data_IF_236815733781
#
_entry.id   IF_236815733781
#
_cell.length_a   1.000
_cell.length_b   1.000
_cell.length_c   1.000
_cell.angle_alpha   90.00
_cell.angle_beta   90.00
_cell.angle_gamma   90.00
#
_symmetry.space_group_name_H-M   'P 1'
#
loop_
_entity.id
_entity.type
_entity.pdbx_description
1 polymer ?
#
# COMPACT_ATOMS: atom_id res chain seq x y z
N UNK A 1 9.61 -99.68 -8.09
CA UNK A 1 10.88 -98.96 -8.07
C UNK A 1 11.79 -98.41 -9.62
N UNK A 2 10.21 -98.90 -10.66
CA UNK A 2 10.77 -97.81 -11.37
C UNK A 2 9.92 -96.53 -11.42
N UNK A 3 8.74 -96.30 -10.78
CA UNK A 3 8.15 -94.90 -10.59
C UNK A 3 9.00 -93.88 -9.54
N UNK A 4 9.15 -94.91 -8.93
CA UNK A 4 10.43 -94.05 -7.35
C UNK A 4 11.90 -93.12 -8.48
N UNK A 5 12.12 -94.24 -9.75
CA UNK A 5 13.55 -93.80 -9.99
C UNK A 5 13.26 -92.57 -11.05
N UNK A 6 11.59 -92.59 -11.33
CA UNK A 6 10.85 -91.32 -12.00
C UNK A 6 10.61 -89.77 -11.34
N UNK A 7 10.03 -90.15 -9.72
CA UNK A 7 10.06 -89.36 -9.05
C UNK A 7 10.96 -89.04 -8.56
N UNK A 8 12.18 -89.21 -8.23
CA UNK A 8 13.18 -88.20 -7.37
C UNK A 8 13.94 -87.56 -8.26
N UNK A 9 14.00 -87.87 -9.76
CA UNK A 9 14.69 -86.57 -10.40
C UNK A 9 13.60 -85.53 -10.91
N UNK A 10 12.18 -85.95 -10.39
CA UNK A 10 11.59 -84.61 -10.72
C UNK A 10 11.14 -83.41 -9.46
N UNK A 11 10.93 -84.24 -8.43
CA UNK A 11 11.14 -83.69 -7.26
C UNK A 11 12.29 -82.72 -7.12
N UNK A 12 13.58 -82.92 -7.57
CA UNK A 12 15.28 -82.47 -7.51
C UNK A 12 14.41 -81.61 -8.32
N UNK A 13 14.16 -81.51 -9.46
CA UNK A 13 13.92 -80.61 -10.59
C UNK A 13 13.12 -79.24 -10.32
N UNK A 14 12.06 -79.93 -9.48
CA UNK A 14 10.84 -78.80 -9.16
C UNK A 14 11.57 -77.98 -7.67
N UNK A 15 12.74 -78.35 -6.70
CA UNK A 15 13.03 -78.18 -5.57
C UNK A 15 13.71 -77.37 -6.08
N UNK A 16 14.78 -77.07 -7.70
CA UNK A 16 15.64 -76.45 -8.03
C UNK A 16 14.98 -75.07 -8.81
N UNK A 17 13.67 -75.23 -9.20
CA UNK A 17 12.89 -74.56 -9.96
C UNK A 17 12.15 -73.71 -8.80
N UNK A 18 11.98 -74.33 -7.21
CA UNK A 18 11.53 -73.83 -6.33
C UNK A 18 12.75 -72.51 -5.91
N UNK A 19 13.43 -73.31 -5.38
CA UNK A 19 15.14 -71.79 -5.25
C UNK A 19 15.15 -70.95 -5.56
N UNK A 20 15.16 -71.13 -7.54
CA UNK A 20 15.13 -70.31 -8.66
C UNK A 20 14.54 -69.29 -8.25
N UNK A 21 13.17 -69.73 -8.61
CA UNK A 21 11.65 -68.83 -8.19
C UNK A 21 11.85 -67.78 -6.55
N UNK A 22 11.92 -68.42 -5.52
CA UNK A 22 12.67 -67.32 -4.30
C UNK A 22 13.28 -66.78 -4.15
N UNK A 23 14.70 -67.01 -4.81
CA UNK A 23 15.87 -66.09 -5.75
C UNK A 23 15.54 -65.02 -6.42
N UNK A 24 14.69 -65.38 -7.37
CA UNK A 24 13.90 -64.13 -8.42
C UNK A 24 12.92 -63.45 -7.78
N UNK A 25 12.32 -64.10 -6.87
CA UNK A 25 11.34 -62.67 -5.93
C UNK A 25 11.93 -62.46 -4.90
N UNK A 26 13.08 -62.44 -3.92
CA UNK A 26 13.59 -61.96 -3.33
C UNK A 26 14.51 -60.95 -3.55
N UNK A 27 15.01 -61.29 -4.78
CA UNK A 27 15.48 -60.01 -5.64
C UNK A 27 14.53 -58.78 -6.32
N UNK A 28 13.51 -59.09 -6.78
CA UNK A 28 12.47 -58.50 -7.02
C UNK A 28 11.90 -57.19 -5.89
N UNK A 29 11.77 -58.19 -5.02
CA UNK A 29 10.73 -57.56 -3.79
C UNK A 29 12.06 -56.70 -2.82
N UNK A 30 13.26 -56.87 -2.67
CA UNK A 30 14.07 -55.94 -2.42
C UNK A 30 14.11 -54.50 -2.84
N UNK A 31 13.91 -54.30 -3.97
CA UNK A 31 14.19 -53.19 -4.58
C UNK A 31 12.59 -52.39 -4.38
N UNK A 32 11.48 -53.33 -4.87
CA UNK A 32 10.20 -52.56 -4.80
C UNK A 32 10.07 -51.91 -3.05
N UNK A 33 10.45 -53.02 -2.15
CA UNK A 33 10.29 -52.35 -0.68
C UNK A 33 11.26 -50.53 -0.59
N UNK A 34 12.54 -51.33 -1.00
CA UNK A 34 13.40 -49.82 -1.04
C UNK A 34 12.48 -48.29 -2.26
N UNK A 35 11.84 -48.91 -3.03
CA UNK A 35 11.48 -47.55 -3.81
C UNK A 35 10.32 -47.23 -3.09
N UNK A 36 9.11 -48.23 -2.60
CA UNK A 36 8.42 -47.54 -1.42
C UNK A 36 8.50 -47.01 -0.47
N UNK A 37 9.61 -46.98 0.16
CA UNK A 37 10.30 -46.02 1.07
C UNK A 37 10.58 -44.86 0.77
N UNK A 38 11.10 -44.40 -0.61
CA UNK A 38 11.76 -43.78 -1.29
C UNK A 38 10.65 -42.85 -1.26
N UNK A 39 9.03 -43.39 -1.89
CA UNK A 39 8.07 -42.93 -2.68
C UNK A 39 7.59 -41.76 -1.10
N UNK A 40 7.50 -42.36 -0.50
CA UNK A 40 6.83 -42.19 1.15
C UNK A 40 7.39 -41.22 1.53
N UNK A 41 9.00 -41.19 1.65
CA UNK A 41 9.67 -40.13 2.17
C UNK A 41 9.18 -38.94 0.70
N UNK A 42 9.23 -39.03 -0.24
CA UNK A 42 9.15 -38.20 -0.98
C UNK A 42 7.96 -37.19 -0.80
N UNK A 43 7.00 -38.29 -0.74
CA UNK A 43 5.21 -37.41 -0.50
C UNK A 43 5.65 -36.90 0.87
N UNK A 44 5.97 -37.06 1.57
CA UNK A 44 6.17 -36.16 3.24
C UNK A 44 7.17 -34.77 2.54
N UNK A 45 7.95 -35.14 2.13
CA UNK A 45 9.20 -33.73 1.86
C UNK A 45 8.11 -32.99 1.18
N UNK A 46 7.52 -33.27 -0.10
CA UNK A 46 6.68 -32.52 -0.66
C UNK A 46 5.06 -31.62 -0.40
N UNK A 47 4.36 -32.90 0.83
CA UNK A 47 4.00 -32.37 1.61
C UNK A 47 4.18 -31.09 2.80
N UNK A 48 5.40 -31.22 2.93
CA UNK A 48 6.40 -30.08 3.87
C UNK A 48 6.31 -28.88 3.08
N UNK A 49 6.54 -29.00 1.97
CA UNK A 49 6.82 -28.01 0.66
C UNK A 49 5.53 -27.17 0.36
N UNK A 50 4.39 -27.64 0.80
CA UNK A 50 3.42 -27.60 0.20
C UNK A 50 2.81 -26.35 0.77
N UNK A 51 2.91 -26.78 2.41
CA UNK A 51 2.66 -25.86 3.66
C UNK A 51 3.13 -24.75 3.91
N UNK A 52 4.51 -24.77 3.70
CA UNK A 52 5.94 -23.46 3.63
C UNK A 52 5.52 -22.38 2.45
N UNK A 53 5.22 -23.17 1.62
CA UNK A 53 4.68 -22.66 0.20
C UNK A 53 3.48 -21.80 0.77
N UNK A 54 2.74 -22.02 1.04
CA UNK A 54 1.33 -22.06 1.44
C UNK A 54 1.46 -20.79 2.77
N UNK A 55 2.11 -20.77 3.81
CA UNK A 55 2.34 -19.85 4.79
C UNK A 55 2.78 -18.62 3.84
N UNK A 56 3.74 -19.04 3.53
CA UNK A 56 5.08 -17.54 2.30
C UNK A 56 3.70 -16.97 1.74
N UNK A 57 3.15 -17.62 1.13
CA UNK A 57 2.05 -16.77 0.28
C UNK A 57 0.76 -15.97 1.34
N UNK A 58 0.69 -16.48 2.21
CA UNK A 58 -0.07 -15.89 3.20
C UNK A 58 1.05 -14.84 3.76
N UNK A 59 1.75 -14.90 4.21
CA UNK A 59 2.70 -13.95 5.50
C UNK A 59 3.22 -12.58 3.98
N UNK A 60 3.29 -12.91 2.85
CA UNK A 60 3.32 -11.79 1.56
C UNK A 60 1.92 -10.86 1.45
N UNK A 61 1.17 -11.97 1.54
CA UNK A 61 -0.18 -11.25 1.58
C UNK A 61 -0.67 -10.20 2.70
N UNK A 62 0.19 -10.78 3.67
CA UNK A 62 -0.31 -9.92 5.07
C UNK A 62 0.52 -8.72 5.26
N UNK A 63 2.28 -8.99 4.70
CA UNK A 63 2.87 -8.07 4.31
C UNK A 63 2.65 -6.78 3.20
N UNK A 64 2.29 -6.90 2.38
CA UNK A 64 1.92 -6.40 0.98
C UNK A 64 0.49 -5.50 1.37
N UNK A 65 -0.65 -5.67 2.16
CA UNK A 65 -1.85 -5.06 3.19
C UNK A 65 -0.78 -4.22 3.60
N UNK A 66 -0.24 -4.24 4.52
CA UNK A 66 0.57 -3.72 5.64
C UNK A 66 1.28 -2.36 4.80
N UNK A 67 2.34 -2.97 3.64
CA UNK A 67 2.59 -1.78 3.19
C UNK A 67 1.87 -1.08 2.48
N UNK A 68 0.22 -1.25 1.80
CA UNK A 68 0.05 -0.41 1.00
C UNK A 68 -0.79 0.26 2.06
N UNK A 69 -1.05 -0.11 3.42
CA UNK A 69 -1.60 0.96 4.59
C UNK A 69 -0.95 2.07 4.97
N UNK A 70 0.69 1.32 4.74
CA UNK A 70 1.95 2.46 5.23
C UNK A 70 2.12 3.34 3.94
N UNK A 71 2.04 3.35 2.87
CA UNK A 71 1.85 4.39 2.07
C UNK A 71 0.63 5.06 2.22
N UNK A 72 -0.41 4.51 2.50
CA UNK A 72 -1.88 5.74 2.16
C UNK A 72 -1.46 6.44 3.15
N UNK A 73 -0.92 6.00 4.31
CA UNK A 73 -0.64 6.81 5.59
C UNK A 73 0.21 7.86 5.37
N UNK A 74 1.80 7.42 4.73
CA UNK A 74 2.54 8.23 4.34
C UNK A 74 1.94 9.40 3.17
N UNK A 75 1.05 9.28 2.55
CA UNK A 75 0.76 10.11 1.51
C UNK A 75 -0.38 10.76 1.98
N UNK A 76 -1.27 10.71 3.06
CA UNK A 76 -1.84 11.16 4.23
C UNK A 76 -1.37 12.43 4.58
N UNK A 77 0.06 11.90 5.23
CA UNK A 77 0.97 13.02 5.79
C UNK A 77 1.61 14.15 4.91
N UNK A 78 1.96 13.46 4.03
CA UNK A 78 2.60 14.45 2.77
C UNK A 78 1.24 15.80 2.81
N UNK A 79 -0.06 15.31 2.58
CA UNK A 79 -1.15 15.98 2.53
C UNK A 79 -1.22 16.90 3.09
N UNK A 80 -1.01 16.27 4.63
CA UNK A 80 -1.14 17.50 5.85
C UNK A 80 -0.13 18.26 6.01
N UNK A 81 1.53 18.15 5.27
CA UNK A 81 2.20 19.07 5.26
C UNK A 81 2.40 19.31 4.41
N UNK A 82 2.31 19.19 3.33
CA UNK A 82 2.18 20.18 1.69
C UNK A 82 3.47 20.66 1.48
N UNK A 83 4.63 20.23 2.30
CA UNK A 83 5.98 20.95 2.05
C UNK A 83 7.33 20.61 0.31
N UNK A 84 6.49 18.92 0.48
CA UNK A 84 7.30 18.72 -1.06
C UNK A 84 6.76 19.24 -2.12
N UNK A 85 5.35 19.10 -2.42
CA UNK A 85 5.07 19.13 -3.45
C UNK A 85 4.71 20.88 -3.96
N UNK A 86 4.74 21.83 -2.51
CA UNK A 86 4.31 22.94 -2.44
C UNK A 86 5.79 24.19 -2.47
N UNK A 87 7.07 23.11 -2.04
CA UNK A 87 8.07 23.84 -2.23
C UNK A 87 8.93 23.64 -3.60
N UNK A 88 8.34 22.41 -4.30
CA UNK A 88 8.86 22.17 -5.68
C UNK A 88 8.41 23.64 -6.61
N UNK A 89 6.69 23.51 -6.36
CA UNK A 89 6.26 24.91 -7.13
C UNK A 89 6.60 26.05 -7.19
N UNK A 90 6.98 26.44 -5.36
CA UNK A 90 7.90 27.61 -5.21
C UNK A 90 8.76 28.04 -5.71
N UNK A 91 9.60 26.95 -5.63
CA UNK A 91 11.14 27.14 -6.36
C UNK A 91 10.99 26.89 -7.53
N UNK A 92 9.99 26.45 -8.58
CA UNK A 92 9.49 26.21 -10.39
C UNK A 92 10.27 27.72 -10.75
N UNK A 93 9.97 28.82 -9.70
CA UNK A 93 9.89 29.88 -10.91
C UNK A 93 8.62 30.61 -12.03
N UNK A 94 7.45 29.77 -11.65
CA UNK A 94 6.52 29.38 -12.79
C UNK A 94 6.22 30.73 -12.69
N UNK A 95 5.84 31.58 -13.27
CA UNK A 95 4.95 32.84 -13.41
C UNK A 95 3.25 32.54 -13.08
N UNK A 96 2.81 33.52 -12.27
CA UNK A 96 0.96 33.16 -11.59
C UNK A 96 1.00 32.79 -10.67
N UNK A 97 1.94 32.13 -10.13
CA UNK A 97 1.73 31.71 -8.08
C UNK A 97 1.90 32.67 -7.69
N UNK A 98 0.98 32.93 -6.80
CA UNK A 98 1.00 33.83 -5.96
C UNK A 98 1.53 33.45 -4.59
N UNK A 99 1.22 32.24 -3.74
CA UNK A 99 1.80 31.92 -3.02
C UNK A 99 1.16 30.65 -1.59
N UNK A 100 1.46 29.67 -1.19
CA UNK A 100 0.48 29.57 -0.30
C UNK A 100 -0.53 30.19 0.84
N UNK A 101 -1.80 29.63 1.28
CA UNK A 101 -2.32 30.09 2.12
C UNK A 101 -1.80 30.99 3.09
N UNK A 102 -0.66 30.12 3.78
CA UNK A 102 -0.65 30.11 5.04
C UNK A 102 0.35 31.82 5.36
N UNK A 103 1.17 32.33 3.57
CA UNK A 103 1.82 33.04 3.33
C UNK A 103 1.03 34.72 3.03
N UNK A 104 -0.02 33.95 2.82
CA UNK A 104 -1.06 35.07 2.33
C UNK A 104 -2.16 35.87 3.26
N UNK A 105 -1.78 35.52 4.49
CA UNK A 105 -2.93 36.13 5.53
C UNK A 105 -1.65 35.97 6.21
N UNK A 106 -2.44 37.15 7.45
CA UNK A 106 -2.14 37.52 8.79
C UNK A 106 -3.00 37.50 9.62
N UNK A 107 -2.45 37.48 11.24
CA UNK A 107 -3.53 36.82 12.17
C UNK A 107 -2.84 37.41 13.39
N UNK A 108 -3.26 37.94 14.25
CA UNK A 108 -3.11 38.54 15.77
C UNK A 108 -2.24 36.79 16.28
N UNK A 109 -1.55 37.18 17.18
CA UNK A 109 -0.69 35.66 17.65
C UNK A 109 -1.84 35.40 18.57
N UNK A 110 -2.64 35.93 19.13
CA UNK A 110 -3.86 35.05 19.89
C UNK A 110 -4.43 34.38 19.76
N UNK A 111 -5.08 34.34 18.39
CA UNK A 111 -6.24 33.72 17.45
C UNK A 111 -4.99 32.53 16.37
N UNK A 112 -4.08 32.48 16.54
CA UNK A 112 -2.51 31.99 15.78
C UNK A 112 -3.44 29.94 15.63
N UNK A 113 -3.39 29.91 16.98
CA UNK A 113 -3.82 28.47 17.06
C UNK A 113 -5.16 28.04 16.45
N UNK A 114 -5.88 28.61 16.99
CA UNK A 114 -7.47 28.13 16.85
C UNK A 114 -7.65 28.52 15.33
N UNK A 115 -7.30 29.13 14.54
CA UNK A 115 -7.60 29.25 13.19
C UNK A 115 -6.56 28.82 12.31
N UNK A 116 -5.33 28.07 12.87
CA UNK A 116 -4.70 27.11 12.36
C UNK A 116 -4.52 25.77 12.62
N UNK A 117 -5.63 25.44 13.49
CA UNK A 117 -6.30 24.16 14.16
C UNK A 117 -7.90 24.23 12.48
N UNK A 118 -8.09 25.22 13.16
CA UNK A 118 -9.63 25.78 12.20
C UNK A 118 -9.11 25.11 10.59
N UNK A 119 -8.02 25.84 9.83
CA UNK A 119 -7.72 25.85 8.86
C UNK A 119 -7.13 24.70 8.10
N UNK A 120 -6.34 24.06 9.17
CA UNK A 120 -6.04 22.92 8.59
C UNK A 120 -4.87 22.46 7.33
N UNK A 121 -4.60 21.11 7.00
CA UNK A 121 -4.32 21.03 5.45
C UNK A 121 -4.26 21.70 4.51
N UNK A 122 -5.55 22.83 4.86
CA UNK A 122 -5.94 24.25 3.49
C UNK A 122 -4.94 25.33 3.63
N UNK A 123 -4.11 25.31 4.88
CA UNK A 123 -3.35 26.28 4.70
C UNK A 123 -1.83 25.93 3.62
N UNK A 124 -1.84 24.91 3.36
CA UNK A 124 -0.56 24.38 2.50
C UNK A 124 -1.54 24.55 1.14
N UNK A 125 -2.40 24.88 1.03
CA UNK A 125 -2.47 25.15 -0.54
C UNK A 125 -1.83 26.42 -1.47
N UNK A 126 -1.96 25.98 -2.76
CA UNK A 126 -1.24 27.52 -3.47
C UNK A 126 -2.18 28.05 -4.06
N UNK A 127 -2.37 29.21 -3.69
CA UNK A 127 -2.71 30.40 -4.77
C UNK A 127 -2.38 30.75 -5.83
N UNK A 128 -3.20 30.59 -7.12
CA UNK A 128 -2.31 30.83 -8.63
C UNK A 128 -3.31 31.77 -8.79
N UNK A 129 -3.01 32.15 -10.17
CA UNK A 129 -3.58 33.45 -10.96
C UNK A 129 -5.10 33.13 -11.58
N UNK A 130 -4.90 31.66 -12.39
CA UNK A 130 -5.82 31.22 -13.09
C UNK A 130 -5.42 29.47 -13.12
N UNK A 131 -6.49 29.11 -13.34
CA UNK A 131 -6.90 27.26 -13.40
C UNK A 131 -5.26 27.08 -14.78
N UNK A 132 -5.25 27.95 -15.63
CA UNK A 132 -4.18 27.66 -16.78
C UNK A 132 -2.97 26.85 -15.60
N UNK A 133 -2.55 28.09 -15.09
CA UNK A 133 -1.33 27.71 -14.04
C UNK A 133 -1.28 27.10 -12.87
N UNK A 134 -2.58 26.46 -12.59
CA UNK A 134 -2.74 25.06 -12.10
C UNK A 134 -2.45 23.85 -12.71
N UNK A 135 -3.02 23.81 -13.62
CA UNK A 135 -2.63 23.09 -14.69
C UNK A 135 -0.97 22.66 -15.08
N UNK A 136 -0.21 24.00 -15.46
CA UNK A 136 1.21 23.94 -15.30
C UNK A 136 1.70 23.14 -14.37
N UNK A 137 1.54 23.30 -13.33
CA UNK A 137 1.50 22.83 -11.47
C UNK A 137 1.66 21.90 -11.66
N UNK A 138 0.32 21.21 -11.58
CA UNK A 138 0.08 19.61 -12.04
C UNK A 138 0.98 18.93 -12.89
N UNK A 139 1.18 19.36 -14.18
CA UNK A 139 1.99 18.50 -14.92
C UNK A 139 3.86 19.00 -14.49
N UNK A 140 4.30 19.76 -14.05
CA UNK A 140 5.81 19.79 -13.22
C UNK A 140 5.86 19.04 -11.95
N UNK A 141 4.35 18.85 -10.85
CA UNK A 141 4.96 17.46 -9.98
C UNK A 141 4.86 16.19 -10.68
N UNK A 142 4.00 16.03 -11.74
CA UNK A 142 3.94 14.81 -12.26
C UNK A 142 5.33 14.43 -12.89
N UNK A 143 5.80 15.05 -13.44
CA UNK A 143 7.50 15.26 -14.35
C UNK A 143 8.12 15.09 -13.36
N UNK A 144 8.53 16.11 -12.23
CA UNK A 144 9.39 15.59 -11.45
C UNK A 144 9.00 14.50 -9.90
N UNK A 145 8.03 13.73 -10.17
CA UNK A 145 7.18 12.82 -9.41
C UNK A 145 7.26 13.63 -7.86
N UNK A 146 7.16 14.73 -7.42
CA UNK A 146 7.37 15.50 -6.55
C UNK A 146 6.32 15.43 -5.45
N UNK A 147 5.10 14.69 -5.98
CA UNK A 147 3.99 14.13 -4.62
C UNK A 147 2.66 15.25 -5.59
N UNK A 148 2.25 15.48 -4.75
CA UNK A 148 0.57 16.16 -4.61
C UNK A 148 0.44 17.58 -4.27
N UNK A 149 -0.17 18.06 -4.76
CA UNK A 149 -0.80 20.02 -4.36
C UNK A 149 -2.18 20.04 -4.58
N UNK A 150 -2.57 21.02 -3.73
CA UNK A 150 -4.02 21.58 -3.82
C UNK A 150 -3.71 23.26 -4.34
N UNK A 151 -4.14 23.39 -5.60
CA UNK A 151 -4.15 24.49 -6.46
C UNK A 151 -5.89 25.68 -6.09
N UNK A 152 -5.47 26.87 -5.66
CA UNK A 152 -6.70 27.62 -5.86
C UNK A 152 -6.60 28.57 -6.70
N UNK A 153 -7.07 28.64 -7.80
CA UNK A 153 -7.07 29.73 -8.80
C UNK A 153 -8.37 30.65 -8.92
N UNK A 154 -7.90 31.82 -8.81
CA UNK A 154 -8.26 33.25 -8.70
C UNK A 154 -9.47 33.19 -9.52
N UNK A 155 -9.80 32.70 -10.72
CA UNK A 155 -10.73 32.78 -11.40
C UNK A 155 -11.31 31.66 -11.45
N UNK A 156 -11.74 30.88 -10.53
CA UNK A 156 -12.41 29.79 -10.66
C UNK A 156 -13.14 29.62 -9.25
N UNK A 157 -12.42 29.67 -8.24
CA UNK A 157 -12.53 29.71 -6.61
C UNK A 157 -13.37 30.92 -6.83
N UNK A 158 -15.34 30.06 -5.51
CA UNK A 158 -15.87 30.78 -5.22
C UNK A 158 -16.18 30.38 -3.91
N UNK A 159 -15.74 31.55 -3.51
CA UNK A 159 -16.59 31.61 -1.87
C UNK A 159 -17.96 31.59 -2.04
N UNK A 160 -18.12 30.60 -0.33
CA UNK A 160 -19.49 30.11 -0.08
C UNK A 160 -20.40 30.99 0.23
N UNK A 161 -21.76 31.10 -0.25
CA UNK A 161 -22.13 32.67 1.00
C UNK A 161 -22.23 32.19 2.22
N UNK A 162 -21.82 33.24 2.88
CA UNK A 162 -21.30 33.63 4.51
C UNK A 162 -22.76 34.04 5.06
N UNK A 163 -23.62 33.81 5.27
CA UNK A 163 -24.41 34.67 6.65
C UNK A 163 -24.25 34.31 7.83
N UNK A 164 -23.61 35.99 8.34
CA UNK A 164 -23.58 35.57 10.05
C UNK A 164 -24.80 35.45 10.59
N UNK A 165 -24.43 34.14 11.58
CA UNK A 165 -25.90 34.33 12.41
C UNK A 165 -25.93 35.51 13.52
N UNK A 166 -26.12 36.27 13.45
CA UNK A 166 -26.67 37.45 14.98
C UNK A 166 -26.53 37.25 16.48
N UNK A 167 -27.00 36.16 16.50
CA UNK A 167 -27.65 35.32 17.93
C UNK A 167 -26.14 35.22 18.70
N UNK A 168 -25.18 34.69 17.71
CA UNK A 168 -23.79 34.28 18.18
C UNK A 168 -23.06 34.71 18.89
N UNK A 169 -23.58 36.44 18.59
CA UNK A 169 -22.75 37.74 19.04
C UNK A 169 -23.17 37.94 20.64
N UNK A 170 -24.36 36.94 21.05
CA UNK A 170 -24.99 37.40 22.56
C UNK A 170 -24.15 36.23 23.10
N UNK A 171 -23.84 35.04 22.78
CA UNK A 171 -23.25 33.89 23.57
C UNK A 171 -22.14 33.85 24.08
N UNK A 172 -21.79 33.75 25.18
CA UNK A 172 -20.62 33.71 26.43
C UNK A 172 -19.41 33.07 25.42
N UNK A 173 -18.77 33.41 25.56
CA UNK A 173 -17.22 33.08 25.00
C UNK A 173 -17.10 33.35 23.33
N UNK A 174 -18.14 33.80 22.72
CA UNK A 174 -18.11 34.07 20.96
C UNK A 174 -17.16 35.09 21.04
N UNK A 175 -16.08 35.05 20.06
CA UNK A 175 -14.82 36.17 19.95
C UNK A 175 -15.17 36.67 18.62
N UNK A 176 -15.63 36.01 17.55
CA UNK A 176 -15.70 36.10 16.24
C UNK A 176 -15.39 35.03 14.90
N UNK A 177 -15.72 35.19 13.58
CA UNK A 177 -15.85 34.62 12.63
C UNK A 177 -14.47 34.55 12.33
N UNK A 178 -13.56 33.39 11.88
CA UNK A 178 -12.60 33.51 11.14
C UNK A 178 -12.05 34.22 10.10
N UNK A 179 -12.68 34.75 8.69
CA UNK A 179 -12.98 35.28 7.90
C UNK A 179 -12.78 36.88 8.34
N UNK A 180 -13.25 37.12 9.58
CA UNK A 180 -12.89 38.19 10.49
C UNK A 180 -11.59 38.78 11.16
N UNK A 181 -11.18 37.65 11.30
CA UNK A 181 -10.27 37.45 12.30
C UNK A 181 -8.35 37.95 11.20
N UNK A 182 -8.82 37.42 10.09
CA UNK A 182 -7.60 37.19 8.88
C UNK A 182 -7.06 38.58 8.53
N UNK A 183 -6.14 38.85 8.04
CA UNK A 183 -6.21 40.22 7.44
C UNK A 183 -5.69 39.70 5.59
N UNK A 184 -6.10 40.10 5.02
CA UNK A 184 -5.24 39.64 3.86
C UNK A 184 -5.17 40.48 2.74
N UNK A 185 -4.79 40.65 1.76
CA UNK A 185 -5.05 41.60 0.37
C UNK A 185 -6.54 41.78 -0.33
N UNK A 186 -6.90 42.73 -0.65
CA UNK A 186 -8.03 42.59 -1.33
C UNK A 186 -8.61 41.53 -2.37
N UNK A 187 -7.53 40.98 -2.90
CA UNK A 187 -7.59 40.84 -4.37
C UNK A 187 -8.06 39.23 -3.78
N UNK A 188 -7.58 38.44 -2.39
CA UNK A 188 -8.31 37.41 -1.81
C UNK A 188 -9.40 37.13 -0.91
N UNK A 189 -9.81 38.32 -0.85
CA UNK A 189 -11.23 38.67 0.10
C UNK A 189 -12.36 37.77 -0.17
N UNK A 190 -12.83 37.28 -1.63
CA UNK A 190 -13.99 37.28 -2.14
C UNK A 190 -14.00 35.89 -2.61
N UNK A 191 -12.56 35.13 -2.08
CA UNK A 191 -12.08 33.54 -2.25
C UNK A 191 -11.95 32.42 -1.22
#
# INVERSE_FOLDING_TARGET
TQLIHTLEPQLAEKQTECSRLETEFNSSSEPIQALAENLTATEQELQIQQETQKRLLQEQREKQRQLDKLEAQAQVQQEVQGTGASKVILQSGMPGICGMVVKLGRVEPRFQLALEVAAGARLGHIVVEDDSVAAAGIELLKQKRAGRATFLPLNKIQAPKFTPDATLRLAQGFIGYAVNLVECEPRYRDV
#
